data_IF_250161282784
#
_entry.id   IF_250161282784
#
_cell.length_a   1.000
_cell.length_b   1.000
_cell.length_c   1.000
_cell.angle_alpha   90.00
_cell.angle_beta   90.00
_cell.angle_gamma   90.00
#
_symmetry.space_group_name_H-M   'P 1'
#
loop_
_entity.id
_entity.type
_entity.pdbx_description
1 polymer ?
#
# COMPACT_ATOMS: atom_id res chain seq x y z
N UNK A 1 7.32 6.62 14.79
CA UNK A 1 8.00 5.05 14.01
C UNK A 1 6.82 3.45 14.05
N UNK A 2 6.37 3.97 12.93
CA UNK A 2 4.88 3.46 12.62
C UNK A 2 5.17 1.91 12.78
N UNK A 3 3.99 1.12 13.01
CA UNK A 3 4.23 -0.01 13.73
C UNK A 3 2.66 -0.56 13.26
N UNK A 4 2.96 -1.79 11.79
CA UNK A 4 2.18 -2.56 11.85
C UNK A 4 1.60 -3.95 12.25
N UNK A 5 0.71 -4.45 12.58
CA UNK A 5 0.49 -5.97 13.12
C UNK A 5 -0.25 -6.81 12.53
N UNK A 6 -0.37 -7.86 12.75
CA UNK A 6 -1.66 -8.89 12.33
C UNK A 6 -1.85 -9.69 13.54
N UNK A 7 -2.97 -10.13 13.85
CA UNK A 7 -3.38 -10.73 14.95
C UNK A 7 -4.20 -12.01 14.76
N UNK A 8 -4.24 -13.08 15.02
CA UNK A 8 -4.79 -14.38 15.02
C UNK A 8 -5.35 -14.82 16.62
N UNK A 9 -7.15 -14.71 16.34
CA UNK A 9 -7.50 -15.18 17.67
C UNK A 9 -8.69 -15.79 17.03
N UNK A 10 -10.06 -15.26 18.27
CA UNK A 10 -11.14 -15.47 17.39
C UNK A 10 -11.87 -15.19 15.65
N UNK A 11 -11.05 -14.53 15.45
CA UNK A 11 -11.10 -13.82 14.21
C UNK A 11 -9.66 -13.27 13.62
N UNK A 12 -9.64 -12.99 13.15
CA UNK A 12 -8.23 -12.44 12.63
C UNK A 12 -8.07 -11.31 12.07
N UNK A 13 -7.14 -9.75 12.82
CA UNK A 13 -6.64 -8.87 13.02
C UNK A 13 -5.75 -8.47 12.04
N UNK A 14 -5.88 -7.20 11.40
CA UNK A 14 -4.66 -6.29 11.18
C UNK A 14 -5.04 -4.56 11.41
N UNK A 15 -4.03 -4.26 11.54
CA UNK A 15 -3.65 -2.71 12.13
C UNK A 15 -2.36 -2.25 12.24
N UNK A 16 -2.46 -0.69 12.28
CA UNK A 16 -1.31 -0.35 12.37
C UNK A 16 -1.47 1.04 13.32
N UNK A 17 -0.09 1.55 13.86
CA UNK A 17 0.11 3.01 14.14
C UNK A 17 0.27 3.74 13.36
N UNK A 18 0.07 5.30 13.31
CA UNK A 18 0.56 5.69 12.36
C UNK A 18 1.28 7.37 13.07
N UNK A 19 2.29 6.89 13.30
CA UNK A 19 3.34 7.70 13.85
C UNK A 19 4.14 9.20 13.22
N UNK A 20 3.38 10.55 13.57
CA UNK A 20 3.93 11.37 12.94
C UNK A 20 4.16 12.57 13.53
N UNK A 21 4.94 13.45 13.46
CA UNK A 21 4.83 14.81 14.54
C UNK A 21 3.82 16.06 13.67
N UNK A 22 2.94 15.74 13.49
CA UNK A 22 2.07 16.39 12.53
C UNK A 22 0.81 15.57 12.25
N UNK A 23 -0.71 15.84 12.48
CA UNK A 23 -1.50 15.20 11.55
C UNK A 23 -2.25 15.77 10.06
N UNK A 24 -2.53 15.01 9.56
CA UNK A 24 -2.85 15.48 7.75
C UNK A 24 -4.42 15.71 7.94
N UNK A 25 -5.22 15.70 9.34
CA UNK A 25 -6.49 15.46 9.53
C UNK A 25 -7.29 14.33 8.89
N UNK A 26 -7.05 13.25 9.39
CA UNK A 26 -6.93 11.74 8.93
C UNK A 26 -9.15 11.77 9.33
N UNK A 27 -9.46 10.60 8.04
CA UNK A 27 -10.69 10.29 8.34
C UNK A 27 -10.56 8.77 7.86
N UNK A 28 -11.94 8.87 8.38
CA UNK A 28 -12.09 7.41 7.78
C UNK A 28 -12.88 7.24 6.34
N UNK A 29 -12.40 6.45 5.23
CA UNK A 29 -12.52 6.91 4.02
C UNK A 29 -13.51 5.83 3.51
N UNK A 30 -14.74 5.36 2.34
CA UNK A 30 -15.23 4.11 2.03
C UNK A 30 -15.40 4.69 0.56
N UNK A 31 -14.89 3.82 -0.19
CA UNK A 31 -13.79 3.84 -1.60
C UNK A 31 -15.24 2.80 -2.10
N UNK A 32 -16.91 2.78 -2.77
CA UNK A 32 -17.61 2.06 -3.08
C UNK A 32 -17.09 1.64 -4.76
N UNK A 33 -17.37 0.30 -4.98
CA UNK A 33 -17.31 -0.50 -5.50
C UNK A 33 -16.65 0.27 -7.54
N UNK A 34 -18.07 1.07 -7.78
CA UNK A 34 -18.18 1.86 -8.81
C UNK A 34 -17.28 3.12 -8.88
N UNK A 35 -16.89 3.56 -7.87
CA UNK A 35 -15.75 4.73 -8.00
C UNK A 35 -14.64 4.72 -9.08
N UNK A 36 -14.13 5.35 -10.13
CA UNK A 36 -13.93 5.44 -10.72
C UNK A 36 -12.20 5.52 -10.20
N UNK A 37 -11.48 4.69 -10.06
CA UNK A 37 -9.95 4.68 -9.92
C UNK A 37 -8.73 5.00 -10.99
N UNK A 38 -8.58 6.43 -11.11
CA UNK A 38 -7.63 7.31 -12.30
C UNK A 38 -6.54 6.61 -11.50
N UNK A 39 -5.41 6.69 -12.59
CA UNK A 39 -4.33 6.19 -12.32
C UNK A 39 -3.59 7.04 -13.81
N UNK A 40 -2.19 7.42 -12.99
CA UNK A 40 -1.32 8.61 -13.54
C UNK A 40 -0.58 8.25 -14.73
N UNK A 41 -0.38 6.97 -14.82
CA UNK A 41 0.36 5.72 -16.07
C UNK A 41 -0.55 4.37 -16.78
N UNK A 42 -1.81 4.15 -16.17
CA UNK A 42 -2.31 3.28 -16.28
C UNK A 42 -3.67 3.63 -16.94
N UNK A 43 -4.72 2.71 -17.02
CA UNK A 43 -5.90 2.85 -17.65
C UNK A 43 -6.92 2.76 -16.12
N UNK A 44 -8.05 3.58 -16.49
CA UNK A 44 -8.63 3.80 -15.37
C UNK A 44 -9.72 2.26 -14.92
N UNK A 45 -9.82 2.35 -13.76
CA UNK A 45 -10.67 0.95 -13.02
C UNK A 45 -11.65 1.78 -12.89
N UNK A 46 -12.41 1.44 -13.80
CA UNK A 46 -14.04 1.83 -13.20
C UNK A 46 -15.24 0.83 -12.12
N UNK A 47 -14.71 -0.40 -12.37
CA UNK A 47 -15.14 -1.56 -11.28
C UNK A 47 -14.20 -2.21 -10.48
N UNK A 48 -14.19 -2.27 -9.05
CA UNK A 48 -13.09 -2.57 -8.62
C UNK A 48 -13.83 -3.50 -7.15
N UNK A 49 -13.19 -3.98 -6.26
CA UNK A 49 -13.67 -4.79 -4.55
C UNK A 49 -13.75 -2.82 -3.85
N UNK A 50 -14.65 -3.08 -3.44
CA UNK A 50 -15.01 -1.52 -2.00
C UNK A 50 -14.14 -1.55 -1.08
N UNK A 51 -13.93 -0.73 -0.77
CA UNK A 51 -12.46 -0.43 -0.01
C UNK A 51 -13.11 0.75 1.16
N UNK A 52 -12.46 0.00 2.47
CA UNK A 52 -12.67 0.79 4.16
C UNK A 52 -10.94 1.13 4.67
N UNK A 53 -10.64 2.34 4.25
CA UNK A 53 -9.53 2.83 5.77
C UNK A 53 -9.13 3.93 6.09
N UNK A 54 -7.84 4.63 6.84
CA UNK A 54 -8.15 5.99 6.94
C UNK A 54 -7.00 6.37 5.94
N UNK A 55 -7.34 7.55 5.78
CA UNK A 55 -6.40 8.36 4.99
C UNK A 55 -6.93 9.65 5.23
N UNK A 56 -6.73 10.50 3.80
CA UNK A 56 -7.20 12.25 4.09
C UNK A 56 -7.92 11.85 2.02
N UNK A 57 -9.11 12.61 1.71
CA UNK A 57 -9.66 13.27 0.77
C UNK A 57 -8.79 14.22 0.05
N UNK A 58 -8.07 14.24 -1.50
CA UNK A 58 -7.72 15.50 -1.82
C UNK A 58 -7.80 15.13 -3.33
N UNK A 59 -8.51 16.12 -4.09
CA UNK A 59 -9.12 16.45 -5.38
C UNK A 59 -10.00 15.12 -5.72
N UNK A 60 -10.66 14.85 -4.89
CA UNK A 60 -12.00 13.52 -5.17
C UNK A 60 -11.10 12.16 -5.44
N UNK A 61 -9.49 12.34 -4.72
CA UNK A 61 -9.07 11.08 -4.90
C UNK A 61 -8.77 10.74 -3.45
N UNK A 62 -8.82 9.29 -3.28
CA UNK A 62 -8.60 8.81 -1.67
C UNK A 62 -7.05 8.27 -1.30
N UNK A 63 -6.59 8.95 -0.83
CA UNK A 63 -4.97 9.01 -0.49
C UNK A 63 -4.73 8.13 0.83
N UNK A 64 -5.17 6.70 1.01
CA UNK A 64 -5.08 5.93 2.01
C UNK A 64 -3.63 5.75 2.55
N UNK A 65 -3.70 5.38 3.94
CA UNK A 65 -2.58 5.03 4.76
C UNK A 65 -2.72 4.16 4.87
N UNK A 66 -3.56 3.03 5.28
CA UNK A 66 -4.05 2.14 5.30
C UNK A 66 -5.31 1.47 5.27
N UNK A 67 -5.93 0.51 4.96
CA UNK A 67 -7.23 0.31 4.16
C UNK A 67 -7.37 -1.31 4.34
N UNK A 68 -8.55 -1.75 4.09
CA UNK A 68 -8.87 -3.40 3.99
C UNK A 68 -9.72 -3.46 2.90
N UNK A 69 -9.99 -4.24 1.86
CA UNK A 69 -11.20 -4.19 1.06
C UNK A 69 -12.18 -5.28 1.52
N UNK A 70 -13.54 -5.56 0.45
CA UNK A 70 -14.69 -6.74 0.95
C UNK A 70 -14.39 -7.63 1.45
N UNK A 71 -13.00 -8.23 0.82
CA UNK A 71 -12.54 -9.98 1.07
C UNK A 71 -11.57 -10.04 2.32
N UNK A 72 -11.21 -9.28 2.91
CA UNK A 72 -10.69 -8.97 4.03
C UNK A 72 -9.20 -8.97 3.79
N UNK A 73 -8.57 -8.64 2.59
CA UNK A 73 -7.40 -7.85 2.31
C UNK A 73 -7.31 -7.08 3.04
N UNK A 74 -6.02 -6.39 3.60
CA UNK A 74 -5.14 -5.31 4.07
C UNK A 74 -3.54 -4.92 3.63
N UNK A 75 -3.73 -3.61 3.34
CA UNK A 75 -2.46 -3.24 3.35
C UNK A 75 -2.40 -1.94 3.87
N UNK A 76 -0.93 -1.69 4.25
CA UNK A 76 -0.55 -0.17 4.98
C UNK A 76 0.48 0.26 4.75
N UNK A 77 0.97 1.18 4.63
CA UNK A 77 1.98 1.80 3.98
C UNK A 77 2.92 2.80 5.09
N UNK A 78 4.07 2.03 5.40
CA UNK A 78 5.06 2.86 6.92
C UNK A 78 5.92 3.19 6.21
N UNK A 79 6.03 4.53 6.65
CA UNK A 79 7.92 5.03 6.61
C UNK A 79 9.19 4.19 6.07
N UNK A 80 9.59 4.73 5.67
CA UNK A 80 10.80 3.81 4.44
C UNK A 80 11.78 4.81 4.47
N UNK A 81 12.03 5.90 5.14
CA UNK A 81 12.72 7.00 4.41
C UNK A 81 14.40 6.47 3.49
N UNK A 82 14.74 6.73 2.49
CA UNK A 82 16.30 7.15 2.25
C UNK A 82 16.18 5.02 1.78
N UNK A 83 16.00 4.37 2.11
CA UNK A 83 15.73 3.05 1.35
C UNK A 83 14.80 2.49 0.19
N UNK A 84 13.45 3.38 0.30
CA UNK A 84 12.57 3.12 -0.70
C UNK A 84 13.29 3.96 -1.98
N UNK A 85 12.82 2.99 -3.14
CA UNK A 85 13.50 3.65 -3.98
C UNK A 85 12.36 3.76 -5.23
N UNK A 86 12.14 4.61 -6.02
CA UNK A 86 10.79 4.74 -6.74
C UNK A 86 11.82 4.80 -8.34
N UNK A 87 11.32 4.64 -9.62
CA UNK A 87 11.68 4.64 -10.77
C UNK A 87 11.15 5.81 -11.30
N UNK A 88 12.95 6.93 -11.96
CA UNK A 88 12.34 8.22 -12.47
C UNK A 88 11.59 7.41 -14.25
N UNK A 89 11.69 6.17 -14.40
CA UNK A 89 11.53 5.42 -15.80
C UNK A 89 10.30 4.79 -15.78
N UNK A 90 9.40 4.59 -16.91
CA UNK A 90 8.21 3.78 -17.05
C UNK A 90 9.25 2.68 -18.09
N UNK A 91 8.61 1.48 -17.51
CA UNK A 91 8.98 0.29 -18.05
C UNK A 91 7.54 0.01 -18.68
N UNK A 92 7.77 -0.72 -20.02
CA UNK A 92 6.58 -0.87 -21.38
C UNK A 92 5.59 -1.89 -20.66
N UNK A 93 6.87 -3.23 -19.80
CA UNK A 93 6.32 -4.42 -19.43
C UNK A 93 6.41 -4.85 -17.85
N UNK A 94 5.83 -3.40 -17.33
CA UNK A 94 5.41 -3.81 -16.11
C UNK A 94 4.04 -2.26 -15.94
N UNK A 95 3.45 -2.77 -15.03
CA UNK A 95 2.12 -1.71 -14.27
C UNK A 95 3.19 -0.45 -14.36
N UNK A 96 2.67 0.49 -14.25
CA UNK A 96 3.38 2.29 -13.88
C UNK A 96 3.07 2.42 -12.94
N UNK A 97 2.41 2.12 -11.44
CA UNK A 97 2.25 2.76 -10.73
C UNK A 97 2.84 3.72 -10.06
N UNK A 98 2.11 4.65 -9.04
CA UNK A 98 2.45 5.69 -8.34
C UNK A 98 2.47 5.15 -6.57
N UNK A 99 3.49 5.33 -5.64
CA UNK A 99 3.36 4.94 -4.44
C UNK A 99 1.61 5.30 -3.37
N UNK A 100 1.10 6.29 -4.08
CA UNK A 100 -0.30 7.07 -3.78
C UNK A 100 -1.53 5.99 -3.69
N UNK A 101 -1.15 5.01 -5.40
CA UNK A 101 -1.71 4.52 -6.04
C UNK A 101 -1.96 3.40 -5.77
N UNK A 102 -0.77 2.58 -4.72
CA UNK A 102 -0.32 1.34 -4.60
C UNK A 102 -1.80 0.61 -3.70
N UNK A 103 -2.01 1.36 -3.14
CA UNK A 103 -3.33 0.57 -2.25
C UNK A 103 -4.64 0.94 -3.27
N UNK A 104 -4.95 1.23 -3.95
CA UNK A 104 -6.00 0.94 -4.50
C UNK A 104 -5.70 0.06 -5.65
N UNK A 105 -4.22 0.08 -6.62
CA UNK A 105 -3.63 -1.13 -6.94
C UNK A 105 -4.15 -2.37 -6.69
N UNK A 106 -3.30 -2.83 -5.36
CA UNK A 106 -3.62 -3.90 -4.62
C UNK A 106 -5.22 -3.78 -4.62
N UNK A 107 -5.68 -3.62 -3.42
CA UNK A 107 -6.97 -3.78 -2.57
C UNK A 107 -8.15 -4.01 -3.30
N UNK A 108 -8.45 -3.45 -4.88
CA UNK A 108 -8.95 -3.05 -5.92
C UNK A 108 -9.44 -3.91 -6.22
N UNK A 109 -8.35 -5.04 -6.62
CA UNK A 109 -8.14 -6.05 -8.00
C UNK A 109 -7.55 -7.50 -7.01
N UNK A 110 -7.50 -7.43 -6.15
CA UNK A 110 -6.63 -8.93 -4.98
C UNK A 110 -7.49 -9.24 -4.12
N UNK A 111 -7.91 -10.63 -3.85
CA UNK A 111 -8.97 -11.24 -2.65
C UNK A 111 -7.91 -11.41 -1.44
N UNK A 112 -6.86 -11.98 -1.72
CA UNK A 112 -5.71 -12.52 -0.80
C UNK A 112 -4.72 -12.14 -1.10
N UNK A 113 -3.47 -12.44 -0.32
CA UNK A 113 -2.10 -12.08 -0.10
C UNK A 113 -1.25 -12.61 -1.39
N UNK A 114 -2.01 -13.94 -2.25
CA UNK A 114 -1.30 -14.82 -2.93
C UNK A 114 -1.51 -14.06 -4.24
N UNK A 115 -2.59 -13.30 -4.58
CA UNK A 115 -3.09 -12.51 -6.08
C UNK A 115 -2.14 -11.30 -5.72
N UNK A 116 -2.20 -10.84 -4.78
CA UNK A 116 -1.66 -9.44 -4.28
C UNK A 116 -0.06 -9.50 -4.44
N UNK A 117 1.07 -10.72 -3.81
CA UNK A 117 2.44 -11.32 -4.36
C UNK A 117 2.28 -10.82 -5.72
N UNK A 118 1.44 -11.74 -6.77
CA UNK A 118 1.87 -12.15 -8.15
C UNK A 118 1.40 -10.49 -9.14
N UNK A 119 0.64 -9.63 -8.48
CA UNK A 119 0.50 -8.17 -8.77
C UNK A 119 1.64 -7.68 -8.52
N UNK A 120 2.16 -7.40 -7.65
CA UNK A 120 3.26 -6.83 -6.87
C UNK A 120 4.33 -7.56 -7.72
N UNK A 121 4.70 -8.46 -8.05
CA UNK A 121 6.11 -8.52 -9.00
C UNK A 121 5.59 -8.09 -10.60
N UNK A 122 4.87 -7.50 -10.90
CA UNK A 122 4.20 -6.68 -11.79
C UNK A 122 4.46 -5.49 -12.09
N UNK A 123 5.09 -4.92 -10.83
CA UNK A 123 4.65 -3.66 -10.38
C UNK A 123 6.23 -2.54 -10.69
N UNK A 124 6.04 -1.20 -11.72
CA UNK A 124 7.17 -0.49 -11.21
C UNK A 124 6.23 0.62 -10.93
N UNK A 125 7.01 0.62 -9.38
CA UNK A 125 6.88 2.04 -8.49
C UNK A 125 7.54 3.10 -9.00
N UNK A 126 6.81 4.54 -9.67
CA UNK A 126 6.96 5.50 -9.92
C UNK A 126 7.82 6.69 -9.58
N UNK A 127 8.36 7.03 -9.82
CA UNK A 127 9.01 8.69 -8.69
C UNK A 127 7.99 9.96 -9.52
N UNK A 128 6.26 9.89 -9.22
CA UNK A 128 5.82 10.73 -9.46
C UNK A 128 4.95 10.91 -8.22
N UNK A 129 5.39 12.31 -7.52
CA UNK A 129 4.15 12.65 -7.00
C UNK A 129 2.40 12.74 -7.00
N UNK A 130 1.68 13.20 -5.44
CA UNK A 130 0.23 12.86 -5.88
C UNK A 130 0.29 14.86 -6.21
N UNK A 131 0.71 15.93 -5.85
CA UNK A 131 1.03 16.98 -5.86
C UNK A 131 2.04 17.92 -5.53
N UNK A 132 2.65 18.93 -5.66
CA UNK A 132 3.41 20.08 -4.88
C UNK A 132 3.29 19.89 -3.53
N UNK A 133 1.87 20.17 -2.85
CA UNK A 133 1.75 19.96 -1.70
C UNK A 133 1.60 18.64 -0.62
N UNK A 134 1.68 18.09 -1.64
CA UNK A 134 1.56 16.01 -1.10
C UNK A 134 2.89 15.37 -1.61
N UNK A 135 3.90 15.87 -1.91
CA UNK A 135 5.17 15.11 -2.10
C UNK A 135 5.62 13.71 -1.43
N UNK A 136 6.31 12.43 -2.86
CA UNK A 136 5.94 11.55 -1.82
C UNK A 136 6.73 11.42 -0.68
N UNK A 137 7.05 10.58 0.40
CA UNK A 137 7.33 9.93 1.44
C UNK A 137 8.07 8.72 0.70
N UNK A 138 9.20 7.99 1.30
CA UNK A 138 9.77 6.58 1.05
C UNK A 138 8.96 6.01 1.68
N UNK A 139 8.62 4.62 1.64
CA UNK A 139 7.49 3.60 1.88
C UNK A 139 7.94 2.15 1.92
N UNK A 140 7.44 1.53 2.57
CA UNK A 140 7.44 0.03 2.28
C UNK A 140 5.97 -0.32 3.23
N UNK A 141 5.32 -1.30 2.19
CA UNK A 141 3.50 -2.31 2.63
C UNK A 141 3.83 -3.26 3.74
N UNK A 142 2.81 -3.35 4.46
CA UNK A 142 2.63 -4.92 4.61
C UNK A 142 1.10 -5.03 3.99
N UNK A 143 1.13 -6.13 4.05
CA UNK A 143 0.32 -6.27 2.93
C UNK A 143 -0.77 -8.12 4.28
N UNK A 144 -1.88 -7.96 4.41
CA UNK A 144 -2.15 -8.94 4.87
C UNK A 144 -3.23 -9.45 4.49
N UNK A 145 -3.77 -10.73 5.05
CA UNK A 145 -5.18 -11.59 4.91
C UNK A 145 -5.33 -12.18 6.15
N UNK A 146 -6.10 -12.87 6.12
CA UNK A 146 -6.67 -13.89 7.27
C UNK A 146 -5.70 -15.04 7.64
N UNK A 147 -5.07 -15.34 6.55
CA UNK A 147 -4.00 -16.66 6.75
C UNK A 147 -2.95 -15.94 7.08
N UNK A 148 -2.25 -15.19 6.43
CA UNK A 148 -0.43 -15.01 6.37
C UNK A 148 -0.60 -13.38 6.21
N UNK A 149 0.77 -12.68 5.89
CA UNK A 149 0.94 -11.51 5.76
C UNK A 149 2.79 -11.54 4.81
N UNK A 150 2.52 -10.44 4.39
CA UNK A 150 4.19 -10.08 3.26
C UNK A 150 4.37 -8.78 3.42
N UNK A 151 5.94 -8.61 3.32
CA UNK A 151 6.36 -7.03 3.69
C UNK A 151 6.61 -6.96 2.13
N UNK A 152 6.16 -5.85 1.53
CA UNK A 152 6.86 -5.49 0.28
C UNK A 152 7.71 -3.93 0.43
N UNK A 153 9.08 -4.38 -0.25
CA UNK A 153 10.13 -3.36 0.28
C UNK A 153 10.67 -2.62 -1.23
N UNK A 154 10.32 -1.74 -2.17
CA UNK A 154 10.75 -1.23 -3.58
C UNK A 154 12.10 -0.72 -3.16
N UNK A 155 13.48 -1.32 -3.15
CA UNK A 155 14.78 -0.12 -3.33
C UNK A 155 15.42 -0.90 -4.57
N UNK A 156 16.45 0.41 -4.73
CA UNK A 156 17.68 0.34 -5.31
C UNK A 156 17.89 -1.22 -6.19
N UNK A 157 17.87 -2.17 -5.44
CA UNK A 157 17.91 -3.85 -5.98
C UNK A 157 17.09 -4.20 -6.60
N UNK A 158 15.68 -3.53 -6.65
CA UNK A 158 14.77 -4.23 -7.01
C UNK A 158 13.24 -3.95 -6.12
N UNK A 159 11.88 -4.96 -6.81
CA UNK A 159 11.21 -5.44 -5.39
C UNK A 159 11.21 -6.35 -5.00
N UNK A 160 11.19 -6.42 -3.82
CA UNK A 160 11.31 -7.30 -2.50
C UNK A 160 9.90 -7.77 -1.75
N UNK A 161 9.64 -9.09 -1.96
CA UNK A 161 8.54 -9.42 -1.47
C UNK A 161 9.13 -10.61 -0.30
N UNK A 162 8.86 -9.99 1.10
CA UNK A 162 9.05 -11.14 2.26
C UNK A 162 7.67 -11.86 2.22
N UNK A 163 7.53 -13.14 2.80
CA UNK A 163 6.95 -13.71 3.87
C UNK A 163 6.98 -12.94 5.11
N UNK A 164 6.21 -13.03 5.68
CA UNK A 164 6.18 -11.94 7.12
C UNK A 164 5.80 -13.01 8.38
N UNK A 165 6.71 -13.98 9.20
CA UNK A 165 6.29 -15.25 10.05
C UNK A 165 5.86 -14.70 11.19
N UNK A 166 6.10 -13.51 11.24
CA UNK A 166 5.33 -12.70 13.05
C UNK A 166 4.18 -12.04 12.61
N UNK A 167 4.02 -11.66 11.55
CA UNK A 167 3.35 -10.60 10.82
C UNK A 167 3.45 -9.29 11.89
N UNK A 168 4.60 -8.22 11.35
CA UNK A 168 5.29 -7.28 12.08
C UNK A 168 5.72 -6.62 11.19
N UNK A 169 5.45 -5.18 11.10
CA UNK A 169 6.32 -4.64 10.34
C UNK A 169 6.69 -3.40 10.99
N UNK A 170 7.74 -2.30 10.95
CA UNK A 170 8.04 -0.77 11.55
C UNK A 170 8.65 0.03 10.52
N UNK A 171 9.75 0.58 10.48
CA UNK A 171 10.65 1.23 9.55
C UNK A 171 11.82 0.94 8.83
N UNK A 172 12.76 1.60 8.69
CA UNK A 172 14.23 0.84 8.45
C UNK A 172 14.79 0.16 10.10
N UNK A 173 15.44 -0.80 9.67
CA UNK A 173 16.17 -1.21 8.28
C UNK A 173 15.24 -2.16 7.47
N UNK A 174 15.96 -2.23 6.54
CA UNK A 174 14.75 -3.73 5.49
C UNK A 174 14.56 -4.76 6.24
N UNK A 175 13.95 -5.27 5.72
CA UNK A 175 12.91 -6.58 6.42
C UNK A 175 13.71 -7.67 6.78
N UNK A 176 14.85 -8.15 6.54
CA UNK A 176 15.88 -8.79 6.62
C UNK A 176 16.56 -8.54 7.83
N UNK A 177 16.70 -7.62 8.34
CA UNK A 177 17.52 -6.88 9.44
C UNK A 177 16.73 -6.75 10.84
N UNK A 178 15.29 -6.71 10.36
CA UNK A 178 14.80 -6.81 11.18
C UNK A 178 14.33 -8.03 12.35
#
# INVERSE_FOLDING_TARGET
>A
MCTAITLNGNNNYFGRNLDLDFSYGEQVIITPAEYEFKFRKEKAIKNHKSLIGVGIVANDYPLYFDAINEDGLGMAGLNFPGNAYYSNALENDKDNITPFEFIPWILGQCSDVNEARNLVERINLINLSFSEQLPLAGLHWLIADREKSIVVEVTKSGVHIYDNPIGVLTNNPEFNYQ
#
